data_IF_971961814244
#
_entry.id   IF_971961814244
#
_cell.length_a   1.000
_cell.length_b   1.000
_cell.length_c   1.000
_cell.angle_alpha   90.00
_cell.angle_beta   90.00
_cell.angle_gamma   90.00
#
_symmetry.space_group_name_H-M   'P 1'
#
loop_
_entity.id
_entity.type
_entity.pdbx_description
1 polymer ?
#
# COMPACT_ATOMS: atom_id res chain seq x y z
N UNK A 1 0.96 16.99 -78.72
CA UNK A 1 1.60 15.70 -78.00
C UNK A 1 1.92 16.70 -76.59
N UNK A 2 0.99 17.10 -75.47
CA UNK A 2 1.01 17.94 -74.78
C UNK A 2 0.89 16.54 -73.41
N UNK A 3 1.88 16.59 -72.38
CA UNK A 3 1.53 15.77 -71.77
C UNK A 3 1.16 16.50 -70.12
N UNK A 4 0.16 16.18 -69.85
CA UNK A 4 -1.07 16.77 -68.84
C UNK A 4 -0.19 16.34 -67.53
N UNK A 5 0.34 16.99 -66.99
CA UNK A 5 0.88 17.17 -65.38
C UNK A 5 -0.28 17.40 -64.10
N UNK A 6 -0.56 16.09 -64.09
CA UNK A 6 -1.45 15.93 -62.96
C UNK A 6 -0.83 16.10 -61.94
N UNK A 7 -1.40 17.06 -60.79
CA UNK A 7 -0.96 17.49 -59.35
C UNK A 7 -1.81 16.43 -58.52
N UNK A 8 -1.35 15.16 -57.91
CA UNK A 8 -1.58 14.92 -56.63
C UNK A 8 -1.37 15.51 -55.70
N UNK A 9 -2.83 16.15 -54.79
CA UNK A 9 -2.46 16.81 -53.44
C UNK A 9 -2.31 15.08 -52.72
N UNK A 10 -0.89 15.61 -52.03
CA UNK A 10 -0.38 14.39 -51.07
C UNK A 10 -1.19 14.39 -49.73
N UNK A 11 -2.21 14.06 -50.06
CA UNK A 11 -2.57 13.52 -48.23
C UNK A 11 -2.23 13.30 -47.56
N UNK A 12 -1.22 14.64 -46.86
CA UNK A 12 -0.39 13.95 -45.65
C UNK A 12 -1.37 14.12 -44.78
N UNK A 13 -1.99 12.54 -44.50
CA UNK A 13 -2.41 11.29 -43.50
C UNK A 13 -1.45 11.86 -42.05
N UNK A 14 -1.53 13.58 -41.42
CA UNK A 14 -0.83 13.19 -40.01
C UNK A 14 -2.04 12.68 -38.94
N UNK A 15 -2.01 10.96 -39.01
CA UNK A 15 -2.31 10.84 -38.03
C UNK A 15 -1.56 11.32 -36.52
N UNK A 16 -2.62 12.34 -36.10
CA UNK A 16 -2.34 12.69 -34.72
C UNK A 16 -2.36 11.50 -33.93
N UNK A 17 -1.38 10.81 -33.65
CA UNK A 17 -1.88 9.78 -32.12
C UNK A 17 -1.35 10.92 -31.05
N UNK A 18 -2.78 10.75 -30.71
CA UNK A 18 -3.01 11.36 -29.36
C UNK A 18 -2.59 10.11 -27.99
N UNK A 19 -1.56 10.35 -27.84
CA UNK A 19 -0.78 10.06 -26.83
C UNK A 19 -1.81 10.09 -26.00
N UNK A 20 -3.40 10.10 -25.48
CA UNK A 20 -3.51 10.10 -24.10
C UNK A 20 -2.74 9.59 -23.48
N UNK A 21 -1.94 10.33 -22.11
CA UNK A 21 -1.62 9.39 -21.10
C UNK A 21 -2.79 8.75 -20.16
N UNK A 22 -2.45 8.00 -20.67
CA UNK A 22 -3.26 7.21 -19.40
C UNK A 22 -2.83 7.61 -18.31
N UNK A 23 -4.12 8.02 -17.65
CA UNK A 23 -3.68 8.97 -15.89
C UNK A 23 -3.32 6.91 -15.16
N UNK A 24 -2.01 7.19 -15.32
CA UNK A 24 -1.83 6.12 -14.26
C UNK A 24 -2.53 6.49 -12.70
N UNK A 25 -3.22 5.92 -12.20
CA UNK A 25 -4.10 6.01 -11.17
C UNK A 25 -3.17 5.68 -10.14
N UNK A 26 -2.57 6.35 -9.51
CA UNK A 26 -1.43 5.68 -8.40
C UNK A 26 -2.89 5.46 -7.41
N UNK A 27 -2.29 4.44 -6.50
CA UNK A 27 -2.83 4.47 -5.08
C UNK A 27 -2.59 5.10 -4.36
N UNK A 28 -2.70 5.16 -3.34
CA UNK A 28 -1.63 6.19 -2.11
C UNK A 28 -2.40 6.26 -0.85
N UNK A 29 -1.18 5.44 0.01
CA UNK A 29 -2.01 4.91 0.91
C UNK A 29 -0.55 4.68 1.91
N UNK A 30 -0.70 5.02 3.41
CA UNK A 30 0.53 4.82 4.31
C UNK A 30 -0.20 4.85 5.57
N UNK A 31 0.53 3.86 6.68
CA UNK A 31 0.57 3.64 8.21
C UNK A 31 0.30 4.70 8.77
N UNK A 32 -0.34 5.36 9.54
CA UNK A 32 -0.82 6.11 10.73
C UNK A 32 -0.74 5.54 12.03
N UNK A 33 -1.29 4.46 12.33
CA UNK A 33 -0.75 3.66 13.59
C UNK A 33 -0.62 2.11 13.40
N UNK A 34 0.66 1.97 14.01
CA UNK A 34 1.85 2.38 14.61
C UNK A 34 2.66 3.49 13.38
N UNK A 35 3.20 4.35 14.27
CA UNK A 35 3.52 5.29 13.02
C UNK A 35 4.27 4.51 12.00
N UNK A 36 4.07 4.90 10.71
CA UNK A 36 5.35 4.34 10.19
C UNK A 36 6.55 5.30 9.21
N UNK A 37 7.76 4.39 9.43
CA UNK A 37 9.06 5.21 8.88
C UNK A 37 8.53 6.94 8.41
N UNK A 38 7.68 6.31 7.12
CA UNK A 38 7.12 7.81 6.32
C UNK A 38 6.68 8.74 6.57
N UNK A 39 5.32 7.98 7.73
CA UNK A 39 4.54 9.55 8.51
C UNK A 39 5.12 10.01 9.59
N UNK A 40 6.51 9.06 10.15
CA UNK A 40 7.67 10.40 11.08
C UNK A 40 8.23 10.79 10.22
N UNK A 41 8.90 11.04 8.84
CA UNK A 41 9.58 11.72 8.28
C UNK A 41 8.62 12.75 7.63
N UNK A 42 7.53 12.25 7.48
CA UNK A 42 6.56 13.63 7.23
C UNK A 42 6.07 14.75 8.53
N UNK A 43 5.88 14.22 9.68
CA UNK A 43 5.32 14.57 10.78
C UNK A 43 6.62 14.98 12.03
N UNK A 44 7.86 14.79 11.98
CA UNK A 44 8.50 15.06 12.90
C UNK A 44 9.83 15.92 12.12
N UNK A 45 9.95 15.75 11.02
CA UNK A 45 11.18 16.50 10.21
C UNK A 45 10.78 17.12 9.13
N UNK A 46 9.01 16.93 8.54
CA UNK A 46 8.58 17.94 7.84
C UNK A 46 9.54 18.15 6.08
N UNK A 47 10.28 17.12 6.07
CA UNK A 47 11.14 16.65 4.61
C UNK A 47 10.44 15.39 3.99
N UNK A 48 9.20 14.95 4.58
CA UNK A 48 8.61 14.11 3.49
C UNK A 48 7.14 14.72 3.18
N UNK A 49 6.98 15.48 1.70
CA UNK A 49 6.13 16.11 1.37
C UNK A 49 4.88 14.76 0.92
N UNK A 50 5.73 13.21 1.38
CA UNK A 50 4.63 12.11 0.14
C UNK A 50 4.56 10.95 0.56
N UNK A 51 4.93 10.68 2.29
CA UNK A 51 4.37 9.18 2.68
C UNK A 51 3.51 8.69 2.04
N UNK A 52 2.52 8.68 1.22
CA UNK A 52 1.38 8.42 0.00
C UNK A 52 1.71 7.33 -0.75
N UNK A 53 2.94 8.03 -1.28
CA UNK A 53 3.92 7.50 -2.84
C UNK A 53 4.46 6.83 -2.76
N UNK A 54 4.87 5.82 -1.80
CA UNK A 54 5.91 5.05 -1.29
C UNK A 54 5.56 3.36 -2.06
N UNK A 55 5.38 4.12 -3.54
CA UNK A 55 5.22 2.84 -4.53
C UNK A 55 6.47 2.42 -4.81
N UNK A 56 6.47 1.13 -4.81
CA UNK A 56 7.97 0.74 -4.86
C UNK A 56 8.29 -1.01 -5.21
N UNK A 57 8.11 -0.96 -6.41
CA UNK A 57 8.10 -2.06 -6.89
C UNK A 57 9.56 -2.95 -6.67
N UNK A 58 9.98 -3.57 -5.28
CA UNK A 58 11.36 -4.19 -5.08
C UNK A 58 11.68 -4.17 -3.91
N UNK A 59 10.55 -2.67 -2.45
CA UNK A 59 12.00 -3.13 -1.53
C UNK A 59 10.91 -3.34 -0.54
N UNK A 60 11.40 -3.92 0.35
CA UNK A 60 10.78 -4.19 2.03
C UNK A 60 9.95 -3.50 2.72
N UNK A 61 10.13 -2.15 2.29
CA UNK A 61 9.33 -0.96 3.26
C UNK A 61 9.32 0.62 2.91
N UNK A 62 8.92 0.26 1.63
CA UNK A 62 8.25 1.19 0.67
C UNK A 62 9.58 2.58 0.03
N UNK A 63 10.42 2.73 -1.02
CA UNK A 63 11.43 3.85 -1.26
C UNK A 63 10.37 4.43 -2.28
N UNK A 64 9.87 4.87 -2.72
CA UNK A 64 8.88 5.49 -3.64
C UNK A 64 9.62 6.21 -4.67
N UNK A 65 10.79 5.68 -4.84
CA UNK A 65 11.78 6.17 -6.31
C UNK A 65 12.13 7.66 -5.99
N UNK A 66 11.93 7.99 -4.69
CA UNK A 66 11.90 9.92 -4.31
C UNK A 66 13.29 9.51 -3.61
N UNK A 67 14.01 10.42 -3.70
CA UNK A 67 15.76 10.33 -2.85
C UNK A 67 15.50 10.79 -1.44
N UNK A 68 14.22 11.20 -0.87
CA UNK A 68 13.80 11.24 0.50
C UNK A 68 13.39 10.32 1.59
N UNK A 69 12.14 9.21 0.37
CA UNK A 69 11.28 8.20 1.02
C UNK A 69 12.25 7.49 1.46
N UNK A 70 13.57 7.51 0.24
CA UNK A 70 14.95 6.65 0.08
C UNK A 70 15.97 6.54 1.39
N UNK A 71 15.59 7.78 2.06
CA UNK A 71 16.38 7.57 3.15
C UNK A 71 16.02 6.88 4.38
N UNK A 72 14.64 7.33 5.08
CA UNK A 72 14.13 6.53 6.04
C UNK A 72 13.72 5.43 5.62
N UNK A 73 13.35 4.80 4.33
CA UNK A 73 13.23 3.26 4.39
C UNK A 73 14.60 2.80 4.13
N UNK A 74 15.58 3.23 3.54
CA UNK A 74 16.73 2.85 3.46
C UNK A 74 17.46 2.14 4.85
N UNK A 75 17.42 0.64 4.67
CA UNK A 75 18.73 0.03 4.96
C UNK A 75 19.80 0.88 5.34
N UNK A 76 20.26 0.44 6.72
CA UNK A 76 21.10 1.12 7.69
C UNK A 76 21.78 2.81 7.01
N UNK A 77 20.46 3.52 7.55
CA UNK A 77 20.83 4.98 7.56
C UNK A 77 21.20 5.31 9.78
N UNK A 78 21.94 6.07 9.82
CA UNK A 78 22.80 6.42 11.40
C UNK A 78 21.68 6.72 11.71
N UNK A 79 20.06 6.90 11.67
CA UNK A 79 19.50 7.45 12.75
C UNK A 79 18.63 5.86 13.32
N UNK A 80 19.08 5.56 14.22
CA UNK A 80 17.76 4.71 15.06
C UNK A 80 16.19 5.77 15.18
N UNK A 81 15.37 4.28 14.05
CA UNK A 81 14.06 5.14 13.84
C UNK A 81 13.21 4.70 15.58
N UNK A 82 12.34 5.37 16.18
CA UNK A 82 11.77 5.68 16.73
C UNK A 82 10.64 4.20 17.09
N UNK A 83 10.95 3.65 17.90
CA UNK A 83 9.71 2.35 18.56
C UNK A 83 8.86 3.41 18.56
N UNK A 84 7.54 3.28 17.74
CA UNK A 84 6.20 4.16 17.77
C UNK A 84 4.85 3.48 18.67
N UNK A 85 5.03 2.26 18.66
CA UNK A 85 4.07 1.34 19.63
C UNK A 85 4.66 0.34 19.95
N UNK A 86 4.41 -0.37 21.46
CA UNK A 86 4.58 -1.43 22.40
C UNK A 86 2.85 -2.18 22.04
N UNK A 87 2.86 -3.51 22.08
CA UNK A 87 2.48 -4.30 21.88
C UNK A 87 2.31 -5.68 22.63
N UNK A 88 1.51 -6.08 22.79
CA UNK A 88 1.36 -7.24 24.08
C UNK A 88 1.21 -8.63 22.52
N UNK A 89 2.13 -9.73 23.20
CA UNK A 89 1.67 -10.65 21.96
C UNK A 89 0.25 -11.79 22.21
N UNK A 90 -0.35 -11.99 21.19
CA UNK A 90 -2.01 -12.57 21.57
C UNK A 90 -2.93 -11.63 21.49
N UNK A 91 -2.18 -10.45 21.59
CA UNK A 91 -3.53 -9.52 21.95
C UNK A 91 -3.83 -8.81 20.39
N UNK A 92 -5.21 -8.24 20.51
CA UNK A 92 -6.02 -7.73 19.37
C UNK A 92 -5.67 -6.42 19.69
N UNK A 93 -4.40 -5.41 18.54
CA UNK A 93 -4.31 -4.03 18.14
C UNK A 93 -4.96 -3.45 17.08
N UNK A 94 -5.83 -2.60 17.01
CA UNK A 94 -5.86 -1.42 15.99
C UNK A 94 -5.13 -0.97 14.91
N UNK A 95 -4.63 -1.15 14.16
CA UNK A 95 -3.94 -0.34 12.82
C UNK A 95 -5.04 0.50 11.99
N UNK A 96 -3.99 1.62 12.03
CA UNK A 96 -4.41 2.96 11.21
C UNK A 96 -3.68 3.08 9.91
N UNK A 97 -4.89 2.88 8.66
CA UNK A 97 -4.21 3.30 7.62
C UNK A 97 -4.64 4.39 7.24
N UNK A 98 -4.17 5.66 6.38
CA UNK A 98 -4.67 6.40 5.99
C UNK A 98 -4.51 6.39 4.71
N UNK A 99 -5.36 6.97 3.49
CA UNK A 99 -5.41 6.76 1.94
C UNK A 99 -6.10 8.10 1.61
N UNK A 100 -5.14 8.80 0.77
CA UNK A 100 -5.71 10.10 -0.44
C UNK A 100 -6.20 9.86 -1.67
N UNK A 101 -5.56 8.57 -2.20
CA UNK A 101 -6.51 8.12 -3.51
C UNK A 101 -6.66 6.27 -3.21
N UNK A 102 -7.60 6.02 -3.01
CA UNK A 102 -7.95 4.48 -2.44
C UNK A 102 -8.84 4.01 -3.94
N UNK A 103 -8.04 3.10 -4.39
CA UNK A 103 -8.63 1.59 -5.72
C UNK A 103 -9.15 0.97 -4.77
N UNK A 104 -9.92 -0.09 -5.38
CA UNK A 104 -9.92 -1.63 -5.41
C UNK A 104 -8.82 -2.18 -5.02
N UNK A 105 -8.87 -3.48 -4.60
CA UNK A 105 -7.48 -4.23 -3.82
C UNK A 105 -7.42 -4.54 -2.25
N UNK A 106 -6.55 -4.83 -1.96
CA UNK A 106 -6.55 -5.18 -0.17
C UNK A 106 -5.48 -4.77 0.80
N UNK A 107 -5.49 -4.44 1.80
CA UNK A 107 -4.45 -3.91 2.62
C UNK A 107 -3.79 -5.51 3.27
N UNK A 108 -2.50 -5.51 4.02
CA UNK A 108 -2.09 -6.87 4.20
C UNK A 108 -0.76 -6.44 5.82
N UNK A 109 -0.77 -6.82 6.62
CA UNK A 109 0.07 -6.59 7.72
C UNK A 109 1.19 -7.71 7.92
N UNK A 110 2.42 -7.41 7.99
CA UNK A 110 3.22 -8.74 8.52
C UNK A 110 3.80 -7.88 9.23
N UNK A 111 4.73 -8.80 10.58
CA UNK A 111 6.11 -8.65 10.93
C UNK A 111 7.08 -9.43 11.15
N UNK A 112 8.34 -9.11 11.84
CA UNK A 112 9.33 -9.51 11.32
C UNK A 112 10.14 -9.18 13.04
N UNK A 113 10.73 -10.13 13.31
CA UNK A 113 12.03 -9.82 14.59
C UNK A 113 12.71 -10.52 13.99
N UNK A 114 13.90 -9.63 14.78
CA UNK A 114 15.43 -9.73 14.22
C UNK A 114 16.46 -9.08 15.01
N UNK A 115 17.65 -9.57 14.46
CA UNK A 115 18.93 -8.73 15.53
C UNK A 115 19.15 -7.53 15.51
N UNK A 116 18.45 -6.72 14.58
CA UNK A 116 18.70 -5.60 14.41
C UNK A 116 19.40 -4.93 13.31
N UNK A 117 19.90 -5.81 12.68
CA UNK A 117 21.04 -5.93 11.60
C UNK A 117 19.84 -5.83 10.23
N UNK A 118 19.47 -4.75 10.31
CA UNK A 118 18.36 -4.83 8.96
C UNK A 118 18.71 -5.48 7.24
N UNK A 119 20.26 -4.88 7.04
CA UNK A 119 20.44 -5.40 5.77
C UNK A 119 20.74 -6.75 5.48
N UNK A 120 20.83 -7.30 6.64
CA UNK A 120 21.40 -8.91 6.93
C UNK A 120 20.18 -9.73 6.84
N UNK A 121 19.69 -9.09 7.68
CA UNK A 121 18.39 -9.97 8.86
C UNK A 121 16.62 -9.75 8.75
N UNK A 122 16.29 -8.37 8.34
CA UNK A 122 14.98 -8.22 7.85
C UNK A 122 14.73 -8.54 6.34
N UNK A 123 13.94 -9.46 6.20
CA UNK A 123 14.10 -10.18 4.97
C UNK A 123 12.28 -10.30 4.36
N UNK A 124 12.23 -10.14 3.20
CA UNK A 124 10.82 -10.81 2.70
C UNK A 124 10.35 -12.31 3.67
N UNK A 125 11.04 -12.93 3.61
CA UNK A 125 10.84 -14.47 4.17
C UNK A 125 10.95 -14.41 5.83
N UNK A 126 11.38 -13.30 5.97
CA UNK A 126 11.04 -12.57 7.81
C UNK A 126 9.45 -12.35 8.30
N UNK A 127 9.20 -11.44 7.10
CA UNK A 127 8.07 -10.96 7.33
C UNK A 127 6.75 -11.85 7.08
N UNK A 128 7.13 -12.80 5.74
CA UNK A 128 6.24 -13.90 5.44
C UNK A 128 6.49 -14.85 6.24
N UNK A 129 6.85 -15.44 7.37
CA UNK A 129 6.63 -16.11 8.29
C UNK A 129 5.71 -15.49 9.51
N UNK A 130 5.19 -14.65 9.52
CA UNK A 130 4.13 -13.99 10.40
C UNK A 130 3.38 -12.99 9.66
N UNK A 131 2.65 -13.25 8.51
CA UNK A 131 1.26 -12.45 8.06
C UNK A 131 0.18 -12.03 9.20
N UNK A 132 -0.30 -11.37 9.63
CA UNK A 132 -1.18 -10.85 10.36
C UNK A 132 -2.38 -11.40 10.09
N UNK A 133 -3.27 -11.75 11.01
CA UNK A 133 -4.81 -12.31 10.60
C UNK A 133 -5.69 -11.29 11.00
N UNK A 134 -6.69 -10.96 10.92
CA UNK A 134 -7.79 -9.89 11.11
C UNK A 134 -8.17 -10.38 12.24
N UNK A 135 -8.45 -9.83 13.65
CA UNK A 135 -9.38 -10.09 14.37
C UNK A 135 -10.49 -10.89 14.54
N UNK A 136 -10.72 -11.61 15.50
CA UNK A 136 -12.28 -12.09 15.34
C UNK A 136 -13.24 -10.97 15.87
N UNK A 137 -14.30 -11.54 14.66
CA UNK A 137 -15.53 -10.43 14.94
C UNK A 137 -15.11 -9.02 14.13
N UNK A 138 -14.03 -8.94 13.33
CA UNK A 138 -14.02 -7.92 12.87
C UNK A 138 -14.68 -8.31 11.16
N UNK A 139 -15.57 -7.54 10.71
CA UNK A 139 -16.21 -7.73 9.25
C UNK A 139 -15.06 -8.08 8.11
N UNK A 140 -15.47 -9.31 7.56
CA UNK A 140 -14.58 -9.83 6.33
C UNK A 140 -15.14 -10.25 5.74
N UNK A 141 -14.66 -9.51 4.27
CA UNK A 141 -15.23 -10.28 2.98
C UNK A 141 -14.73 -11.58 2.55
N UNK A 142 -13.75 -12.09 2.99
CA UNK A 142 -12.96 -13.11 2.69
C UNK A 142 -12.61 -13.75 4.07
N UNK A 143 -13.61 -14.76 4.80
CA UNK A 143 -13.43 -14.99 6.11
C UNK A 143 -11.75 -16.22 6.29
N UNK A 144 -10.80 -15.97 6.89
CA UNK A 144 -9.77 -16.72 6.90
C UNK A 144 -8.56 -16.44 5.61
N UNK A 145 -8.73 -15.38 4.96
CA UNK A 145 -7.71 -14.60 4.31
C UNK A 145 -7.10 -13.35 5.03
N UNK A 146 -5.81 -13.30 5.43
CA UNK A 146 -5.50 -11.91 6.04
C UNK A 146 -5.33 -10.47 5.50
N UNK A 147 -6.44 -10.46 4.76
CA UNK A 147 -6.24 -9.33 4.06
C UNK A 147 -7.42 -8.74 4.37
N UNK A 148 -7.38 -7.28 4.45
CA UNK A 148 -8.40 -6.26 4.68
C UNK A 148 -8.87 -5.53 2.81
N UNK A 149 -9.93 -5.93 2.55
CA UNK A 149 -10.47 -5.58 1.26
C UNK A 149 -10.89 -4.23 1.12
N UNK A 150 -10.56 -3.43 -0.11
CA UNK A 150 -10.87 -2.09 -0.47
C UNK A 150 -12.24 -2.45 -1.38
N UNK A 151 -13.15 -1.55 -0.82
CA UNK A 151 -14.39 -1.83 -2.21
C UNK A 151 -13.72 -0.84 -2.83
N UNK A 152 -15.09 -0.46 -4.31
CA UNK A 152 -15.03 0.15 -5.26
C UNK A 152 -14.94 1.78 -4.30
N UNK A 153 -14.75 2.79 -5.23
CA UNK A 153 -14.49 4.04 -4.60
C UNK A 153 -15.49 4.83 -5.11
N UNK A 154 -16.88 4.18 -5.87
CA UNK A 154 -17.96 4.49 -6.28
C UNK A 154 -19.00 3.98 -5.31
N UNK A 155 -18.28 2.49 -4.69
CA UNK A 155 -19.31 1.97 -3.69
C UNK A 155 -18.51 2.12 -2.55
N UNK A 156 -17.93 3.22 -1.54
CA UNK A 156 -17.27 3.79 -0.84
C UNK A 156 -18.72 3.70 0.16
N UNK A 157 -18.88 2.58 0.64
CA UNK A 157 -19.96 2.17 1.38
C UNK A 157 -19.33 3.42 2.87
N UNK A 158 -20.68 4.09 3.13
CA UNK A 158 -20.47 5.10 4.08
C UNK A 158 -20.66 3.87 5.47
N UNK A 159 -21.15 2.60 5.32
CA UNK A 159 -21.46 1.25 5.90
C UNK A 159 -20.10 0.37 6.43
N UNK A 160 -19.02 0.71 5.99
CA UNK A 160 -17.49 -0.03 5.92
C UNK A 160 -17.61 0.55 7.50
N UNK A 161 -17.39 -0.54 8.55
CA UNK A 161 -17.35 -0.17 9.46
C UNK A 161 -15.78 0.13 10.50
N UNK A 162 -14.64 -0.36 8.93
CA UNK A 162 -13.49 -0.51 9.62
C UNK A 162 -12.99 1.26 8.94
N UNK A 163 -13.83 1.65 7.98
CA UNK A 163 -13.24 3.04 7.43
C UNK A 163 -13.94 4.42 8.24
N UNK A 164 -13.56 4.63 8.84
CA UNK A 164 -14.16 6.22 9.79
C UNK A 164 -14.70 7.40 8.87
N UNK A 165 -13.91 7.84 7.35
CA UNK A 165 -14.13 9.10 6.86
C UNK A 165 -14.30 8.77 5.24
N UNK A 166 -14.55 7.59 4.96
CA UNK A 166 -15.03 6.70 3.66
C UNK A 166 -15.86 7.49 2.95
N UNK A 167 -17.43 8.99 3.57
CA UNK A 167 -17.67 8.76 2.90
C UNK A 167 -17.77 10.27 2.03
N UNK A 168 -17.76 9.58 0.75
CA UNK A 168 -17.24 10.62 -1.07
C UNK A 168 -17.07 11.89 -0.69
N UNK A 169 -15.71 11.77 -0.53
CA UNK A 169 -15.49 13.12 -0.02
C UNK A 169 -13.72 13.57 -0.06
N UNK A 170 -13.85 13.54 -1.60
CA UNK A 170 -12.44 14.47 -2.32
C UNK A 170 -11.03 13.46 -1.79
N UNK A 171 -10.38 12.55 -2.61
CA UNK A 171 -9.23 12.70 -2.73
C UNK A 171 -8.37 13.96 -3.52
N UNK A 172 -8.48 14.41 -2.27
CA UNK A 172 -7.38 15.66 -2.96
C UNK A 172 -5.94 15.02 -2.53
N UNK A 173 -4.93 15.98 -2.92
CA UNK A 173 -3.60 15.44 -2.79
C UNK A 173 -2.76 15.83 -1.19
N UNK A 174 -3.90 16.11 -0.26
CA UNK A 174 -2.94 16.73 1.08
C UNK A 174 -3.72 15.62 1.85
N UNK A 175 -2.99 15.14 2.92
CA UNK A 175 -3.03 14.86 4.07
C UNK A 175 -4.04 14.71 4.54
N UNK A 176 -4.73 15.98 4.54
CA UNK A 176 -5.89 16.48 5.76
C UNK A 176 -7.07 15.82 4.94
N UNK A 177 -6.94 15.14 3.90
CA UNK A 177 -8.29 15.00 3.49
C UNK A 177 -8.20 13.08 2.85
N UNK A 178 -7.03 12.31 3.80
CA UNK A 178 -6.93 11.27 3.60
C UNK A 178 -8.50 10.36 4.34
N UNK A 179 -8.69 9.23 4.03
CA UNK A 179 -9.55 8.47 4.16
C UNK A 179 -8.63 7.58 5.46
N UNK A 180 -9.15 7.26 6.55
CA UNK A 180 -8.63 6.50 7.86
C UNK A 180 -9.46 5.43 7.95
N UNK A 181 -8.50 4.14 7.69
CA UNK A 181 -9.01 2.68 7.88
C UNK A 181 -8.25 2.35 9.29
N UNK A 182 -9.43 1.79 9.99
CA UNK A 182 -9.03 1.38 11.36
C UNK A 182 -9.42 -0.42 11.46
N UNK A 183 -8.17 -1.00 11.43
CA UNK A 183 -8.45 -2.66 11.26
C UNK A 183 -7.46 -2.83 12.13
N UNK A 184 -8.57 -3.83 12.92
CA UNK A 184 -8.23 -5.00 14.05
C UNK A 184 -7.85 -6.05 13.66
N UNK A 185 -6.34 -6.77 14.22
CA UNK A 185 -5.29 -7.49 13.79
C UNK A 185 -4.38 -8.03 15.02
N UNK A 186 -4.90 -9.57 15.17
CA UNK A 186 -3.93 -10.09 16.27
C UNK A 186 -2.45 -10.42 16.11
N UNK A 187 -1.29 -10.09 17.01
CA UNK A 187 -0.54 -10.08 16.97
C UNK A 187 0.15 -11.69 17.51
N UNK A 188 1.12 -12.21 16.74
CA UNK A 188 1.28 -13.61 16.66
C UNK A 188 1.99 -13.97 18.45
N UNK A 189 1.41 -15.01 18.88
CA UNK A 189 1.73 -15.33 20.31
C UNK A 189 3.52 -15.91 20.37
N UNK A 190 3.78 -16.28 19.19
CA UNK A 190 5.27 -17.06 19.14
C UNK A 190 6.47 -15.88 18.55
N UNK A 191 6.19 -14.25 18.42
CA UNK A 191 7.03 -13.48 18.10
C UNK A 191 7.10 -12.51 19.43
N UNK A 192 8.76 -11.96 19.89
CA UNK A 192 9.08 -11.10 20.55
C UNK A 192 9.79 -10.14 20.29
N UNK A 193 10.22 -8.98 20.49
CA UNK A 193 11.27 -7.74 20.59
C UNK A 193 11.30 -7.13 21.80
N UNK A 194 12.15 -6.46 22.03
CA UNK A 194 12.18 -5.55 23.15
C UNK A 194 13.34 -4.33 22.46
N UNK A 195 13.72 -4.32 21.45
CA UNK A 195 14.00 -3.03 20.78
C UNK A 195 15.61 -3.01 20.98
N UNK A 196 16.23 -3.74 22.44
CA UNK A 196 17.52 -3.99 22.69
C UNK A 196 18.13 -5.23 22.03
N UNK A 197 17.62 -6.04 22.66
CA UNK A 197 17.92 -7.79 21.82
C UNK A 197 17.61 -8.03 20.66
N UNK A 198 16.52 -7.49 20.17
CA UNK A 198 15.85 -7.88 18.98
C UNK A 198 14.53 -6.82 18.38
N UNK A 199 14.73 -6.29 17.46
CA UNK A 199 14.07 -5.15 16.63
C UNK A 199 13.18 -5.93 15.89
N UNK A 200 11.81 -5.77 15.75
CA UNK A 200 10.29 -5.86 15.27
C UNK A 200 10.37 -4.44 14.33
N UNK A 201 9.85 -4.86 13.27
CA UNK A 201 9.56 -4.19 12.09
C UNK A 201 8.08 -4.80 11.65
N UNK A 202 6.59 -3.68 11.77
CA UNK A 202 5.49 -3.99 11.14
C UNK A 202 5.52 -3.27 9.75
N UNK A 203 5.20 -4.54 8.71
CA UNK A 203 5.12 -4.20 6.96
C UNK A 203 4.06 -4.39 6.63
N UNK A 204 3.08 -3.18 6.66
CA UNK A 204 2.09 -2.54 5.58
C UNK A 204 2.33 -2.63 4.07
N UNK A 205 1.43 -3.67 3.71
CA UNK A 205 1.32 -3.78 1.95
C UNK A 205 -0.06 -3.61 1.79
N UNK A 206 -0.09 -2.57 0.96
CA UNK A 206 -1.35 -1.85 -0.38
C UNK A 206 -1.58 -2.78 -1.77
N UNK A 207 -1.90 -3.34 -1.83
CA UNK A 207 -2.03 -4.53 -3.30
C UNK A 207 -3.17 -3.65 -4.13
N UNK A 208 -3.21 -2.46 -4.58
CA UNK A 208 -4.32 -2.06 -5.80
C UNK A 208 -4.94 -3.14 -6.92
N UNK A 209 -5.86 -2.88 -6.98
CA UNK A 209 -6.75 -3.61 -7.77
C UNK A 209 -7.23 -2.67 -9.17
N UNK A 210 -6.47 -2.04 -9.35
CA UNK A 210 -6.91 -0.70 -10.30
C UNK A 210 -6.52 -1.35 -11.97
N UNK A 211 -5.65 -1.95 -11.81
CA UNK A 211 -4.86 -2.74 -13.14
C UNK A 211 -5.48 -4.10 -13.22
N UNK A 212 -5.68 -4.78 -12.33
CA UNK A 212 -6.49 -6.43 -12.40
C UNK A 212 -6.85 -6.61 -11.13
N UNK A 213 -7.63 -7.73 -11.03
CA UNK A 213 -7.96 -8.31 -9.55
C UNK A 213 -7.00 -9.04 -8.86
N UNK A 214 -6.68 -8.76 -7.83
CA UNK A 214 -5.09 -9.38 -7.44
C UNK A 214 -5.56 -11.09 -6.84
N UNK A 215 -5.16 -11.84 -7.09
CA UNK A 215 -5.03 -13.15 -6.80
C UNK A 215 -6.02 -13.42 -5.56
N UNK A 216 -6.72 -14.42 -5.54
CA UNK A 216 -8.08 -14.58 -4.34
C UNK A 216 -9.04 -13.17 -3.68
N UNK A 217 -9.18 -12.26 -4.96
CA UNK A 217 -10.09 -11.44 -4.61
C UNK A 217 -11.54 -11.66 -5.10
N UNK A 218 -12.22 -11.58 -3.87
CA UNK A 218 -13.65 -12.12 -4.34
C UNK A 218 -14.77 -11.54 -5.20
N UNK A 219 -14.25 -12.47 -6.42
CA UNK A 219 -15.34 -11.68 -7.78
C UNK A 219 -15.88 -12.60 -8.12
N UNK A 220 -17.95 -12.49 -8.84
CA UNK A 220 -18.18 -10.99 -8.29
C UNK A 220 -18.18 -10.28 -7.07
N UNK A 221 -17.72 -9.11 -6.97
CA UNK A 221 -18.51 -7.89 -5.69
C UNK A 221 -17.97 -7.04 -6.12
N UNK A 222 -18.44 -6.21 -4.89
CA UNK A 222 -17.85 -4.24 -4.98
C UNK A 222 -15.93 -4.36 -4.76
N UNK A 223 -15.89 -5.39 -4.22
CA UNK A 223 -14.35 -5.43 -4.31
C UNK A 223 -13.45 -6.12 -5.12
N UNK A 224 -13.85 -5.96 -6.42
CA UNK A 224 -13.27 -6.73 -7.94
C UNK A 224 -14.08 -6.25 -9.27
N UNK A 225 -13.07 -5.79 -9.82
CA UNK A 225 -13.12 -5.22 -11.81
C UNK A 225 -13.87 -6.54 -11.76
N UNK A 226 -15.65 -6.33 -12.30
CA UNK A 226 -15.88 -7.16 -12.82
C UNK A 226 -16.23 -7.50 -14.28
N UNK A 227 -14.88 -6.55 -15.04
CA UNK A 227 -14.49 -6.76 -16.52
C UNK A 227 -13.38 -7.25 -16.48
N UNK A 228 -12.42 -7.17 -15.83
CA UNK A 228 -11.32 -8.00 -15.73
C UNK A 228 -10.89 -9.04 -14.74
N UNK A 229 -10.52 -10.14 -15.51
CA UNK A 229 -10.02 -11.57 -14.77
C UNK A 229 -9.03 -11.59 -13.57
N UNK A 230 -8.77 -12.23 -12.55
CA UNK A 230 -8.01 -12.64 -12.18
C UNK A 230 -6.58 -13.17 -12.73
N UNK A 231 -6.42 -13.78 -14.01
CA UNK A 231 -5.44 -14.37 -14.80
C UNK A 231 -4.39 -13.31 -15.62
N UNK A 232 -5.25 -11.96 -15.97
CA UNK A 232 -4.57 -11.46 -16.41
C UNK A 232 -3.55 -10.40 -15.29
N UNK A 233 -3.66 -10.51 -13.77
CA UNK A 233 -2.57 -10.16 -13.13
C UNK A 233 -1.92 -10.90 -12.84
N UNK A 234 -1.47 -11.96 -13.92
CA UNK A 234 -0.22 -13.25 -14.03
C UNK A 234 0.67 -12.81 -15.02
N UNK A 235 0.13 -11.72 -15.89
CA UNK A 235 0.88 -10.87 -17.12
C UNK A 235 1.02 -9.82 -16.76
N UNK A 236 -0.11 -8.83 -15.98
CA UNK A 236 -0.22 -7.66 -15.69
C UNK A 236 0.44 -7.59 -13.92
N UNK A 237 1.26 -6.42 -13.04
CA UNK A 237 1.37 -5.96 -12.35
C UNK A 237 0.86 -5.63 -11.36
N UNK A 238 0.13 -5.80 -10.32
CA UNK A 238 -0.30 -4.63 -9.62
C UNK A 238 0.45 -3.45 -9.15
N UNK A 239 0.01 -2.25 -8.57
CA UNK A 239 0.93 -1.43 -8.13
C UNK A 239 0.54 -1.92 -6.44
N UNK A 240 2.08 -1.48 -5.94
CA UNK A 240 2.45 -2.04 -4.60
C UNK A 240 2.77 -0.96 -3.66
N UNK A 241 1.75 -0.55 -2.60
CA UNK A 241 2.49 0.35 -1.50
C UNK A 241 3.27 -0.73 -0.36
N UNK A 242 4.03 -0.01 0.09
CA UNK A 242 4.56 -0.44 1.42
C UNK A 242 5.47 0.31 2.75
N UNK A 243 4.88 0.64 3.74
CA UNK A 243 5.77 1.04 4.54
C UNK A 243 5.78 0.41 5.75
N UNK A 244 6.96 0.61 6.28
CA UNK A 244 7.53 -0.32 7.81
C UNK A 244 7.28 0.60 9.00
N UNK A 245 6.81 -0.07 10.46
CA UNK A 245 6.85 0.57 11.64
C UNK A 245 7.93 -0.10 12.53
N UNK A 246 8.11 0.51 13.22
CA UNK A 246 9.42 -0.11 13.89
C UNK A 246 8.56 0.01 15.66
N UNK A 247 8.28 -1.35 16.10
CA UNK A 247 7.70 -1.57 17.49
C UNK A 247 7.98 -2.34 18.13
N UNK A 248 7.90 -3.03 19.34
CA UNK A 248 8.32 -3.49 20.10
C UNK A 248 7.33 -4.76 20.44
N UNK A 249 7.41 -5.86 21.33
CA UNK A 249 6.06 -7.25 21.43
C UNK A 249 6.69 -7.84 22.48
N UNK A 250 6.27 -8.10 23.62
CA UNK A 250 6.27 -8.47 24.91
C UNK A 250 5.51 -9.57 25.65
#
# INVERSE_FOLDING_TARGET
MAAEMKWQPAVLLLTIAALTAVPIVAGHAWVTVPQGRQHLNAVLFGSDTNPQAANGVGNLCGDGGQDQIATWNAYNQPHEVPVTNAFTAGSTVTFQVAATATHLGRFEFRVCAFDGHEATSLTQECLDAHVLQPAPGQAQVAPGLPWYYLPHPWSADASDPACNTCTSGGGGPDWRHASLYNMSYVIPDDIRCNAVDSKCVLQFSYVTGNSCNPPGTPCPSTFCKQSVSTTECVRDVNEVFRNCADITIS
#
